data_IF_928073313860
#
_entry.id   IF_928073313860
#
_cell.length_a   1.000
_cell.length_b   1.000
_cell.length_c   1.000
_cell.angle_alpha   90.00
_cell.angle_beta   90.00
_cell.angle_gamma   90.00
#
_symmetry.space_group_name_H-M   'P 1'
#
loop_
_entity.id
_entity.type
_entity.pdbx_description
1 polymer ?
#
# COMPACT_ATOMS: atom_id res chain seq x y z
N UNK A 1 36.05 18.64 17.14
CA UNK A 1 34.88 18.63 16.79
C UNK A 1 34.68 18.21 14.85
N UNK A 2 35.82 18.58 14.03
CA UNK A 2 35.51 18.00 12.68
C UNK A 2 35.74 16.53 12.31
N UNK A 3 36.27 15.59 12.81
CA UNK A 3 35.93 14.39 12.86
C UNK A 3 34.45 13.90 13.09
N UNK A 4 33.84 14.17 14.24
CA UNK A 4 32.90 14.00 14.53
C UNK A 4 31.62 13.73 12.88
N UNK A 5 31.96 15.29 12.10
CA UNK A 5 31.38 15.39 11.67
C UNK A 5 30.79 14.83 10.58
N UNK A 6 32.28 14.23 10.27
CA UNK A 6 32.45 13.77 8.47
C UNK A 6 32.18 12.00 9.00
N UNK A 7 31.65 11.65 9.93
CA UNK A 7 31.31 10.52 10.28
C UNK A 7 29.43 10.34 10.37
N UNK A 8 29.52 11.49 10.65
CA UNK A 8 27.96 12.00 10.48
C UNK A 8 27.11 11.96 9.48
N UNK A 9 27.94 12.70 8.31
CA UNK A 9 27.32 12.41 6.88
C UNK A 9 27.40 11.58 6.31
N UNK A 10 27.97 10.42 6.65
CA UNK A 10 28.28 8.63 6.24
C UNK A 10 26.86 8.36 7.16
N UNK A 11 26.80 8.40 8.31
CA UNK A 11 25.63 8.11 8.77
C UNK A 11 23.94 8.21 8.73
N UNK A 12 24.21 9.12 8.03
CA UNK A 12 22.52 9.50 7.67
C UNK A 12 22.16 9.37 6.39
N UNK A 13 23.85 9.16 5.41
CA UNK A 13 23.09 8.37 4.32
C UNK A 13 22.78 6.91 4.27
N UNK A 14 23.29 6.56 4.86
CA UNK A 14 23.19 4.92 5.29
C UNK A 14 21.52 4.44 5.51
N UNK A 15 21.45 5.64 6.81
CA UNK A 15 19.73 5.81 7.13
C UNK A 15 18.85 5.85 5.96
N UNK A 16 19.13 6.76 5.14
CA UNK A 16 18.36 7.51 3.48
C UNK A 16 17.91 6.20 2.79
N UNK A 17 19.18 5.14 2.90
CA UNK A 17 19.70 4.06 1.91
C UNK A 17 18.51 3.07 2.61
N UNK A 18 18.61 2.91 3.94
CA UNK A 18 17.74 1.63 4.46
C UNK A 18 16.45 2.21 4.29
N UNK A 19 15.78 2.97 4.60
CA UNK A 19 14.52 3.84 4.13
C UNK A 19 14.30 3.50 2.99
N UNK A 20 14.70 4.08 1.58
CA UNK A 20 14.91 3.96 0.92
C UNK A 20 14.66 2.58 -0.20
N UNK A 21 14.99 1.44 0.59
CA UNK A 21 15.19 0.48 0.30
C UNK A 21 13.92 -0.61 0.75
N UNK A 22 13.13 0.16 1.79
CA UNK A 22 11.72 -0.66 2.38
C UNK A 22 10.96 -1.44 1.61
N UNK A 23 10.18 -0.36 0.48
CA UNK A 23 9.34 -0.43 -0.61
C UNK A 23 9.58 -1.87 -1.26
N UNK A 24 11.18 -1.25 -1.94
CA UNK A 24 11.92 -2.52 -2.50
C UNK A 24 11.86 -4.20 -1.80
N UNK A 25 11.76 -4.22 -0.84
CA UNK A 25 12.39 -5.28 0.47
C UNK A 25 10.83 -5.87 0.54
N UNK A 26 9.68 -5.19 0.09
CA UNK A 26 8.51 -5.97 0.08
C UNK A 26 8.24 -6.50 -1.01
N UNK A 27 8.96 -6.45 -2.37
CA UNK A 27 8.93 -6.81 -3.21
C UNK A 27 9.57 -8.31 -3.13
N UNK A 28 10.73 -8.42 -2.94
CA UNK A 28 11.33 -9.42 -2.47
C UNK A 28 11.21 -10.07 -1.30
N UNK A 29 10.45 -9.91 -0.44
CA UNK A 29 9.95 -10.82 0.76
C UNK A 29 9.58 -10.50 1.91
N UNK A 30 8.94 -10.86 2.76
CA UNK A 30 8.55 -10.54 4.25
C UNK A 30 9.76 -10.21 4.91
N UNK A 31 11.08 -11.94 4.96
CA UNK A 31 11.74 -11.93 5.81
C UNK A 31 12.97 -10.25 5.57
N UNK A 32 13.16 -9.90 4.16
CA UNK A 32 13.95 -8.87 4.16
C UNK A 32 13.29 -7.50 4.94
N UNK A 33 11.95 -7.13 4.95
CA UNK A 33 11.39 -6.41 5.54
C UNK A 33 11.44 -6.42 6.60
N UNK A 34 11.68 -7.26 7.40
CA UNK A 34 11.74 -7.76 8.71
C UNK A 34 13.23 -7.49 9.20
N UNK A 35 14.25 -7.92 8.35
CA UNK A 35 15.64 -7.58 8.82
C UNK A 35 15.82 -5.65 9.05
N UNK A 36 15.57 -5.36 7.84
CA UNK A 36 15.38 -3.46 7.68
C UNK A 36 14.66 -3.08 8.54
N UNK A 37 13.50 -3.55 8.89
CA UNK A 37 12.48 -3.02 9.87
C UNK A 37 13.35 -2.83 11.56
N UNK A 38 14.36 -4.28 11.71
CA UNK A 38 14.67 -3.75 12.97
C UNK A 38 16.00 -3.52 12.99
N UNK A 39 16.61 -3.25 11.65
CA UNK A 39 17.75 -2.44 12.30
C UNK A 39 17.46 -1.13 11.85
N UNK A 40 16.38 -0.63 11.23
CA UNK A 40 16.22 0.89 11.52
C UNK A 40 15.43 1.41 12.56
N UNK A 41 14.60 0.10 13.38
CA UNK A 41 14.39 0.47 14.78
C UNK A 41 15.76 0.54 16.02
N UNK A 42 16.23 -0.26 15.84
CA UNK A 42 17.95 -0.35 16.70
C UNK A 42 18.23 1.32 16.61
N UNK A 43 18.58 1.64 15.14
CA UNK A 43 19.54 2.69 14.64
C UNK A 43 18.31 3.98 15.53
N UNK A 44 17.01 3.89 15.12
CA UNK A 44 16.32 5.33 16.03
C UNK A 44 16.22 4.96 17.35
N UNK A 45 16.96 3.65 17.84
CA UNK A 45 16.85 3.84 19.47
C UNK A 45 18.29 4.36 19.84
N UNK A 46 19.35 3.93 18.75
CA UNK A 46 20.47 4.67 19.38
C UNK A 46 20.40 6.14 19.21
N UNK A 47 19.54 6.83 18.12
CA UNK A 47 19.54 8.39 17.97
C UNK A 47 18.71 8.85 19.09
N UNK A 48 17.54 8.51 19.59
CA UNK A 48 16.95 8.57 20.58
C UNK A 48 18.43 8.95 22.01
N UNK A 49 18.92 8.05 22.29
CA UNK A 49 20.41 7.84 23.32
C UNK A 49 21.15 8.86 23.32
N UNK A 50 21.56 9.07 22.23
CA UNK A 50 22.41 10.12 21.76
C UNK A 50 21.74 11.30 21.74
N UNK A 51 20.61 11.51 21.52
CA UNK A 51 19.54 12.85 21.97
C UNK A 51 19.84 13.66 20.41
N UNK A 52 20.23 12.19 19.69
CA UNK A 52 19.55 13.30 17.83
C UNK A 52 19.10 13.85 17.27
N UNK A 53 17.38 12.75 18.16
CA UNK A 53 16.29 13.22 18.13
C UNK A 53 15.59 13.18 18.86
N UNK A 54 14.58 15.09 18.66
CA UNK A 54 13.91 14.87 19.33
C UNK A 54 12.67 14.49 19.12
N UNK A 55 11.90 14.53 19.63
CA UNK A 55 10.34 13.66 19.57
C UNK A 55 9.86 14.21 21.06
N UNK A 56 7.98 14.92 20.36
CA UNK A 56 7.13 15.68 20.76
C UNK A 56 6.54 14.21 22.16
N UNK A 57 6.76 14.40 23.36
CA UNK A 57 6.17 13.77 24.48
C UNK A 57 4.54 13.29 23.76
N UNK A 58 4.27 14.27 23.42
CA UNK A 58 2.55 13.87 23.42
C UNK A 58 2.83 12.42 22.33
N UNK A 59 3.19 12.10 21.44
CA UNK A 59 3.56 10.92 20.65
C UNK A 59 3.85 9.58 21.39
N UNK A 60 4.35 9.82 21.86
CA UNK A 60 5.07 8.59 23.35
C UNK A 60 3.94 8.54 24.00
N UNK A 61 3.66 9.55 24.73
CA UNK A 61 2.34 8.97 25.21
C UNK A 61 1.16 8.43 24.90
N UNK A 62 0.88 8.81 23.78
CA UNK A 62 -0.70 8.47 22.59
C UNK A 62 0.17 6.52 22.20
N UNK A 63 1.38 6.53 21.78
CA UNK A 63 1.93 5.10 21.50
C UNK A 63 1.70 4.06 22.79
N UNK A 64 2.17 4.51 23.86
CA UNK A 64 2.32 3.69 25.07
C UNK A 64 1.11 3.15 25.43
N UNK A 65 0.09 4.32 25.26
CA UNK A 65 -1.52 4.37 25.77
C UNK A 65 -2.04 2.85 24.81
N UNK A 66 -1.91 3.45 23.48
CA UNK A 66 -2.82 1.80 22.52
C UNK A 66 -1.57 0.55 22.82
N UNK A 67 -0.30 0.90 22.68
CA UNK A 67 0.33 -0.50 23.40
C UNK A 67 0.34 -0.97 24.85
N UNK A 68 -0.43 -0.31 25.47
CA UNK A 68 -0.70 -0.98 26.86
C UNK A 68 -2.29 -1.55 26.26
N UNK A 69 -2.88 -0.89 25.82
CA UNK A 69 -4.38 -1.58 25.84
C UNK A 69 -4.06 -2.92 24.64
N UNK A 70 -3.13 -2.93 23.88
CA UNK A 70 -2.64 -4.63 22.89
C UNK A 70 -2.43 -5.14 24.14
N UNK A 71 -1.34 -5.06 24.95
CA UNK A 71 -0.87 -5.50 26.03
C UNK A 71 -2.26 -5.89 26.95
N UNK A 72 -2.93 -5.85 27.25
CA UNK A 72 -4.39 -5.83 28.03
C UNK A 72 -4.96 -7.19 27.40
N UNK A 73 -5.34 -6.49 26.01
CA UNK A 73 -6.11 -7.40 25.01
C UNK A 73 -5.56 -8.60 24.94
N UNK A 74 -4.24 -8.21 24.80
CA UNK A 74 -3.31 -10.41 24.80
C UNK A 74 -3.40 -11.06 25.76
N UNK A 75 -3.62 -10.56 27.17
CA UNK A 75 -3.22 -11.36 28.57
C UNK A 75 -4.83 -12.01 28.20
N UNK A 76 -6.16 -11.53 27.83
CA UNK A 76 -7.29 -11.99 27.25
C UNK A 76 -7.14 -12.83 26.12
N UNK A 77 -6.43 -12.70 25.49
CA UNK A 77 -6.23 -13.94 23.84
C UNK A 77 -6.53 -14.90 24.40
N UNK A 78 -7.12 -16.41 23.43
CA UNK A 78 -6.81 -17.22 23.34
C UNK A 78 -5.80 -18.20 23.31
N UNK A 79 -4.43 -17.56 22.56
CA UNK A 79 -3.41 -17.66 22.68
C UNK A 79 -2.11 -16.70 23.12
N UNK A 80 -1.87 -16.29 24.25
CA UNK A 80 -1.20 -14.94 25.18
C UNK A 80 0.30 -14.87 24.13
N UNK A 81 0.84 -16.21 24.18
CA UNK A 81 2.48 -16.19 23.44
C UNK A 81 2.47 -15.27 22.14
N UNK A 82 1.48 -15.91 21.46
CA UNK A 82 1.79 -15.81 19.81
C UNK A 82 0.58 -14.23 19.85
N UNK A 83 0.04 -13.57 21.13
CA UNK A 83 0.11 -12.05 20.28
C UNK A 83 1.05 -11.26 21.22
N UNK A 84 1.65 -11.61 21.78
CA UNK A 84 3.13 -11.03 22.56
C UNK A 84 3.87 -10.45 21.66
N UNK A 85 3.90 -11.86 20.60
CA UNK A 85 5.18 -11.76 19.47
C UNK A 85 4.60 -10.59 18.58
N UNK A 86 3.36 -10.38 18.14
CA UNK A 86 2.38 -9.57 17.48
C UNK A 86 2.84 -8.12 17.90
N UNK A 87 2.79 -7.85 19.45
CA UNK A 87 2.80 -6.70 19.91
C UNK A 87 4.38 -6.38 20.19
N UNK A 88 5.46 -7.23 19.70
CA UNK A 88 6.69 -6.94 19.22
C UNK A 88 6.60 -6.26 18.01
N UNK A 89 6.28 -7.13 17.05
CA UNK A 89 6.30 -6.74 15.95
C UNK A 89 5.60 -4.84 15.66
N UNK A 90 4.84 -4.56 16.53
CA UNK A 90 4.00 -3.14 16.57
C UNK A 90 4.91 -2.26 16.96
N UNK A 91 5.70 -2.92 18.06
CA UNK A 91 6.78 -1.64 18.87
C UNK A 91 7.79 -1.50 17.42
N UNK A 92 8.20 -2.29 16.79
CA UNK A 92 9.18 -2.50 15.76
C UNK A 92 8.66 -1.24 14.57
N UNK A 93 7.68 -1.72 14.10
CA UNK A 93 6.79 -0.36 13.43
C UNK A 93 7.12 1.15 13.89
N UNK A 94 6.30 0.90 15.46
CA UNK A 94 6.81 2.13 15.78
C UNK A 94 7.79 2.69 15.23
N UNK A 95 8.75 2.22 15.37
CA UNK A 95 9.67 2.80 15.69
C UNK A 95 10.21 3.45 14.02
N UNK A 96 9.85 2.60 13.62
CA UNK A 96 10.30 2.73 12.16
C UNK A 96 9.50 3.97 11.23
N UNK A 97 8.64 4.21 11.88
CA UNK A 97 7.60 4.81 11.43
C UNK A 97 8.21 6.54 12.29
N UNK A 98 8.59 6.38 13.49
CA UNK A 98 9.08 7.79 14.10
C UNK A 98 10.22 8.28 13.10
N UNK A 99 11.57 6.86 13.24
CA UNK A 99 12.53 7.92 12.11
C UNK A 99 12.00 8.13 10.81
N UNK A 100 11.21 7.58 9.56
CA UNK A 100 10.69 8.28 8.83
C UNK A 100 10.33 9.56 8.93
N UNK A 101 9.28 10.04 9.74
CA UNK A 101 8.98 10.82 10.26
C UNK A 101 9.93 12.37 10.93
N UNK A 102 11.06 11.66 11.28
CA UNK A 102 11.99 12.79 11.58
C UNK A 102 12.56 12.94 9.82
N UNK A 103 13.50 12.08 8.79
CA UNK A 103 13.42 12.65 7.27
C UNK A 103 12.09 13.26 6.79
N UNK A 104 11.24 12.82 7.21
CA UNK A 104 10.16 13.74 6.17
C UNK A 104 10.06 14.81 6.32
N UNK A 105 10.71 15.50 7.19
CA UNK A 105 10.86 16.81 7.70
C UNK A 105 11.78 17.59 6.83
N UNK A 106 12.41 16.71 6.09
CA UNK A 106 13.41 17.70 4.89
C UNK A 106 12.69 17.27 3.36
N UNK A 107 12.29 18.40 2.71
CA UNK A 107 11.51 18.58 1.61
C UNK A 107 12.52 17.36 0.43
N UNK A 108 13.74 17.98 0.74
CA UNK A 108 14.68 17.68 -0.17
C UNK A 108 14.61 15.74 -0.14
N UNK A 109 14.40 14.98 1.15
CA UNK A 109 14.12 13.67 1.47
C UNK A 109 12.72 13.30 1.26
N UNK A 110 11.55 13.93 1.13
CA UNK A 110 10.33 13.29 0.54
C UNK A 110 10.54 13.58 -1.11
N UNK A 111 11.27 14.93 -1.61
CA UNK A 111 10.95 14.87 -3.02
C UNK A 111 12.21 13.27 -3.90
N UNK A 112 12.83 13.19 -3.14
CA UNK A 112 13.99 11.93 -3.61
C UNK A 112 13.33 10.97 -3.59
N UNK A 113 12.39 10.56 -2.28
CA UNK A 113 11.81 9.21 -1.69
C UNK A 113 10.66 9.20 -2.56
N UNK A 114 9.98 10.44 -3.12
CA UNK A 114 8.90 10.07 -3.75
C UNK A 114 8.97 9.80 -5.47
N UNK A 115 10.21 10.08 -5.64
CA UNK A 115 10.72 9.70 -7.57
C UNK A 115 11.31 8.38 -7.22
N UNK A 116 11.57 8.23 -6.26
CA UNK A 116 12.19 6.95 -5.88
C UNK A 116 10.61 5.62 -5.94
N UNK A 117 10.01 6.26 -5.53
CA UNK A 117 8.93 5.67 -5.36
C UNK A 117 7.93 5.57 -6.52
N UNK A 118 7.97 6.48 -7.37
CA UNK A 118 7.17 6.68 -8.59
C UNK A 118 7.84 5.66 -9.36
N UNK A 119 8.77 5.50 -9.54
CA UNK A 119 10.00 4.56 -10.56
C UNK A 119 9.22 3.40 -10.05
N UNK A 120 9.35 2.77 -9.03
CA UNK A 120 8.83 1.71 -8.30
C UNK A 120 7.75 1.88 -8.92
N UNK A 121 6.78 2.49 -8.83
CA UNK A 121 5.34 1.97 -9.03
C UNK A 121 5.62 1.99 -10.75
N UNK A 122 5.61 2.51 -11.19
CA UNK A 122 5.44 2.15 -12.56
C UNK A 122 6.55 1.30 -13.13
N UNK A 123 7.83 0.92 -12.52
CA UNK A 123 8.12 -0.90 -12.82
C UNK A 123 6.96 -2.04 -12.32
N UNK A 124 6.67 -2.11 -10.95
CA UNK A 124 5.64 -2.88 -11.19
C UNK A 124 4.44 -2.60 -11.67
N UNK A 125 3.67 -1.79 -12.60
CA UNK A 125 2.81 -1.67 -13.60
C UNK A 125 3.31 -2.08 -14.25
N UNK A 126 4.42 -1.62 -14.75
CA UNK A 126 5.22 -2.57 -16.72
C UNK A 126 4.90 -3.76 -16.64
N UNK A 127 5.48 -4.80 -14.98
CA UNK A 127 5.79 -6.17 -15.25
C UNK A 127 4.54 -6.86 -14.43
N UNK A 128 3.34 -6.11 -14.27
CA UNK A 128 1.83 -6.26 -13.84
C UNK A 128 1.12 -6.63 -15.88
N UNK A 129 1.51 -5.65 -16.58
CA UNK A 129 0.70 -5.45 -18.03
C UNK A 129 1.68 -6.18 -18.62
N UNK A 130 2.68 -6.96 -18.30
CA UNK A 130 3.67 -8.09 -19.31
C UNK A 130 2.77 -9.38 -18.77
N UNK A 131 3.03 -9.68 -17.34
CA UNK A 131 2.17 -10.97 -17.17
C UNK A 131 0.77 -11.19 -17.35
N UNK A 132 -0.08 -9.38 -17.57
CA UNK A 132 -1.66 -9.86 -17.87
C UNK A 132 -1.50 -9.88 -19.48
N UNK A 133 -0.53 -9.87 -20.11
CA UNK A 133 -0.27 -10.11 -21.72
C UNK A 133 0.26 -11.15 -21.97
N UNK A 134 1.33 -11.75 -21.23
CA UNK A 134 2.16 -12.89 -21.83
C UNK A 134 1.93 -14.34 -20.92
N UNK A 135 1.00 -13.68 -19.94
CA UNK A 135 0.97 -14.97 -18.97
C UNK A 135 1.65 -15.21 -18.12
N UNK A 136 3.26 -14.24 -17.60
CA UNK A 136 4.07 -14.32 -16.97
C UNK A 136 4.79 -12.97 -16.95
N UNK A 137 5.38 -12.80 -15.51
CA UNK A 137 6.00 -11.63 -15.65
C UNK A 137 7.22 -11.76 -16.23
N UNK A 138 8.06 -10.41 -15.41
CA UNK A 138 9.48 -10.28 -16.17
C UNK A 138 10.10 -11.85 -15.36
N UNK A 139 10.32 -12.04 -14.57
CA UNK A 139 10.68 -12.96 -13.36
C UNK A 139 10.28 -14.66 -13.81
N UNK A 140 9.58 -14.64 -14.35
CA UNK A 140 8.81 -15.90 -14.76
C UNK A 140 7.43 -16.50 -14.23
N UNK A 141 7.10 -15.91 -13.08
CA UNK A 141 5.87 -16.17 -12.24
C UNK A 141 4.78 -15.95 -13.14
N UNK A 142 3.53 -17.13 -13.50
CA UNK A 142 2.81 -17.06 -13.90
C UNK A 142 1.60 -16.51 -13.33
N UNK A 143 0.56 -16.39 -13.71
CA UNK A 143 -0.74 -15.82 -13.19
C UNK A 143 -1.41 -17.10 -12.99
N UNK A 144 -2.40 -17.05 -11.60
CA UNK A 144 -2.89 -18.13 -11.30
C UNK A 144 -4.16 -17.81 -11.51
N UNK A 145 -4.86 -18.92 -12.47
CA UNK A 145 -5.92 -19.18 -13.03
C UNK A 145 -7.17 -19.97 -12.07
N UNK A 146 -6.99 -20.50 -10.68
CA UNK A 146 -7.29 -21.32 -9.76
C UNK A 146 -7.71 -19.82 -8.76
N UNK A 147 -7.04 -19.10 -8.79
CA UNK A 147 -7.40 -18.36 -8.53
C UNK A 147 -8.53 -16.53 -8.48
N UNK A 148 -9.10 -16.89 -9.71
CA UNK A 148 -9.18 -16.16 -10.72
C UNK A 148 -8.76 -14.95 -11.51
N UNK A 149 -7.66 -15.46 -12.08
CA UNK A 149 -6.36 -14.44 -13.23
C UNK A 149 -6.01 -13.36 -12.34
N UNK A 150 -5.74 -13.30 -11.16
CA UNK A 150 -5.26 -12.86 -9.85
C UNK A 150 -3.75 -12.22 -10.40
N UNK A 151 -3.23 -11.27 -10.60
CA UNK A 151 -1.88 -11.01 -11.17
C UNK A 151 -0.91 -10.52 -10.04
N UNK A 152 -0.09 -11.19 -9.51
CA UNK A 152 0.62 -11.06 -8.75
C UNK A 152 2.32 -10.00 -8.84
N UNK A 153 2.58 -10.14 -10.42
CA UNK A 153 3.50 -9.61 -10.71
C UNK A 153 4.87 -9.99 -9.96
N UNK A 154 5.89 -8.84 -9.63
CA UNK A 154 6.74 -9.76 -8.89
C UNK A 154 6.96 -9.95 -7.52
N UNK A 155 5.76 -9.98 -7.06
CA UNK A 155 5.72 -10.62 -5.71
C UNK A 155 5.55 -12.00 -5.83
N UNK A 156 5.99 -13.10 -6.66
CA UNK A 156 5.83 -14.29 -6.74
C UNK A 156 4.25 -14.79 -6.86
N UNK A 157 4.22 -15.66 -5.55
CA UNK A 157 2.91 -16.35 -5.57
C UNK A 157 1.78 -15.55 -4.27
N UNK A 158 2.60 -14.21 -3.99
CA UNK A 158 1.81 -13.26 -3.42
C UNK A 158 1.27 -12.52 -4.14
N UNK A 159 -0.38 -12.46 -4.17
CA UNK A 159 -1.43 -11.48 -4.78
C UNK A 159 -1.68 -10.15 -3.86
N UNK A 160 -0.68 -9.49 -3.67
CA UNK A 160 -0.30 -8.22 -3.02
C UNK A 160 -0.36 -7.21 -3.83
N UNK A 161 -0.14 -7.37 -5.22
CA UNK A 161 0.42 -6.40 -5.96
C UNK A 161 -0.43 -5.09 -6.10
N UNK A 162 -1.61 -5.20 -6.21
CA UNK A 162 -2.61 -4.01 -6.13
C UNK A 162 -2.82 -3.77 -4.80
N UNK A 163 -2.82 -4.22 -3.81
CA UNK A 163 -2.93 -3.40 -2.40
C UNK A 163 -1.19 -2.77 -2.49
N UNK A 164 -0.38 -3.26 -2.57
CA UNK A 164 0.86 -2.53 -2.95
C UNK A 164 1.11 -0.86 -3.43
N UNK A 165 0.32 -1.25 -4.48
CA UNK A 165 0.07 -0.02 -5.56
C UNK A 165 -0.62 1.21 -4.52
N UNK A 166 -1.76 0.46 -4.38
CA UNK A 166 -2.86 1.48 -3.92
C UNK A 166 -2.14 2.25 -2.61
N UNK A 167 -1.16 1.61 -1.55
CA UNK A 167 -0.77 2.02 -0.46
C UNK A 167 0.38 3.10 -0.56
N UNK A 168 1.61 3.19 -1.78
CA UNK A 168 2.54 4.12 -2.23
C UNK A 168 2.13 4.74 -3.29
N UNK A 169 0.65 4.75 -3.78
CA UNK A 169 0.09 5.56 -5.09
C UNK A 169 0.84 6.95 -4.62
N UNK A 170 -0.44 7.37 -3.73
CA UNK A 170 -0.42 8.77 -3.42
C UNK A 170 0.84 9.71 -2.91
N UNK A 171 1.96 8.76 -2.73
CA UNK A 171 3.25 9.20 -2.32
C UNK A 171 4.32 9.49 -3.46
N UNK A 172 4.46 8.45 -4.46
CA UNK A 172 4.78 8.58 -5.10
C UNK A 172 4.11 10.04 -6.29
N UNK A 173 2.97 9.91 -6.17
CA UNK A 173 2.42 11.44 -7.06
C UNK A 173 3.07 12.54 -6.41
N UNK A 174 3.50 13.00 -5.32
CA UNK A 174 3.88 14.15 -4.69
C UNK A 174 5.18 14.60 -5.85
N UNK A 175 5.94 13.89 -6.56
CA UNK A 175 6.81 13.98 -7.09
C UNK A 175 6.50 14.05 -8.29
N UNK A 176 5.07 14.22 -8.91
CA UNK A 176 4.73 14.63 -10.49
C UNK A 176 4.08 15.66 -9.88
N UNK A 177 3.20 16.17 -8.65
CA UNK A 177 2.53 17.19 -8.22
C UNK A 177 3.37 18.45 -7.71
N UNK A 178 5.00 18.37 -7.55
CA UNK A 178 5.49 18.98 -7.29
C UNK A 178 6.59 19.55 -8.62
N UNK A 179 6.29 18.91 -9.83
CA UNK A 179 6.24 19.65 -11.53
C UNK A 179 5.43 20.55 -11.90
N UNK A 180 4.20 20.28 -10.71
CA UNK A 180 2.98 21.44 -11.44
C UNK A 180 2.75 21.07 -13.05
N UNK A 181 3.01 19.79 -12.90
CA UNK A 181 2.31 19.07 -14.80
C UNK A 181 1.05 18.61 -13.83
N UNK A 182 -0.19 19.03 -14.59
CA UNK A 182 -1.42 18.48 -14.33
C UNK A 182 -2.07 17.55 -15.46
N UNK A 183 -1.47 17.57 -16.52
CA UNK A 183 -1.81 16.27 -16.99
C UNK A 183 -1.00 15.02 -17.21
N UNK A 184 0.03 15.20 -16.64
CA UNK A 184 1.28 13.94 -16.11
C UNK A 184 0.52 13.40 -14.87
N UNK A 185 -0.28 14.50 -14.10
CA UNK A 185 -0.77 13.47 -12.87
C UNK A 185 -1.99 12.78 -13.14
N UNK A 186 -2.75 13.14 -14.17
CA UNK A 186 -4.03 12.70 -14.24
C UNK A 186 -3.90 11.24 -15.28
N UNK A 187 -3.11 11.53 -16.23
CA UNK A 187 -2.55 10.18 -16.89
C UNK A 187 -2.01 9.14 -16.22
N UNK A 188 -1.22 9.35 -14.93
CA UNK A 188 -0.33 8.30 -14.27
C UNK A 188 -1.41 8.02 -13.01
N UNK A 189 -2.90 8.85 -12.62
CA UNK A 189 -3.65 8.20 -11.42
C UNK A 189 -4.71 7.38 -12.63
N UNK A 190 -4.44 7.68 -13.77
CA UNK A 190 -5.77 6.89 -14.61
C UNK A 190 -5.36 5.11 -14.67
N UNK A 191 -3.67 5.76 -14.80
CA UNK A 191 -2.61 4.22 -15.14
C UNK A 191 -3.02 3.28 -13.78
N UNK A 192 -2.50 4.10 -12.61
CA UNK A 192 -2.53 3.09 -11.49
C UNK A 192 -3.40 2.82 -11.08
N UNK A 193 -4.90 3.35 -11.35
CA UNK A 193 -6.27 2.73 -11.37
C UNK A 193 -6.41 1.81 -12.27
N UNK A 194 -6.61 1.70 -13.54
CA UNK A 194 -6.16 0.80 -14.17
C UNK A 194 -5.25 -0.12 -13.79
N UNK A 195 -4.33 -0.47 -13.58
CA UNK A 195 -3.45 -1.47 -13.08
C UNK A 195 -4.14 -2.07 -11.96
N UNK A 196 -4.21 -1.56 -10.78
CA UNK A 196 -4.63 -2.23 -9.97
C UNK A 196 -6.35 -2.60 -9.82
N UNK A 197 -7.11 -2.37 -10.50
CA UNK A 197 -8.04 -2.87 -11.40
C UNK A 197 -7.86 -4.24 -12.02
N UNK A 198 -6.46 -4.60 -13.02
CA UNK A 198 -6.22 -5.65 -13.51
C UNK A 198 -5.57 -6.78 -12.71
N UNK A 199 -5.00 -6.29 -11.40
CA UNK A 199 -5.01 -7.04 -10.46
C UNK A 199 -5.77 -8.08 -10.09
N UNK A 200 -7.15 -8.21 -10.02
CA UNK A 200 -8.23 -8.52 -9.20
C UNK A 200 -8.29 -8.60 -8.01
N UNK A 201 -7.83 -7.32 -7.81
CA UNK A 201 -7.69 -7.23 -5.64
C UNK A 201 -8.52 -6.26 -5.51
N UNK A 202 -10.04 -6.67 -6.06
CA UNK A 202 -11.28 -5.82 -5.13
C UNK A 202 -11.15 -4.59 -4.14
N UNK A 203 -10.84 -5.56 -3.27
CA UNK A 203 -10.53 -4.01 -2.17
C UNK A 203 -9.49 -2.96 -2.20
N UNK A 204 -8.19 -3.43 -2.72
CA UNK A 204 -7.61 -2.33 -2.74
C UNK A 204 -7.55 -1.57 -4.34
N UNK A 205 -8.71 -1.76 -5.15
CA UNK A 205 -8.73 -1.19 -6.42
C UNK A 205 -9.98 -0.41 -6.11
N UNK A 206 -11.05 -0.40 -5.41
CA UNK A 206 -12.16 -0.03 -4.84
C UNK A 206 -11.66 1.00 -3.87
N UNK A 207 -10.53 0.75 -2.93
CA UNK A 207 -10.05 1.59 -2.13
C UNK A 207 -9.35 3.15 -2.69
N UNK A 208 -8.46 2.60 -3.54
CA UNK A 208 -7.59 3.87 -4.61
C UNK A 208 -8.66 4.43 -5.24
N UNK A 209 -9.42 3.78 -6.08
CA UNK A 209 -10.51 4.44 -6.91
C UNK A 209 -11.21 5.64 -5.81
N UNK A 210 -11.75 5.15 -4.71
CA UNK A 210 -12.22 6.59 -4.01
C UNK A 210 -11.29 7.49 -3.24
N UNK A 211 -10.15 7.13 -3.00
CA UNK A 211 -9.03 7.80 -2.83
C UNK A 211 -8.53 8.62 -3.80
N UNK A 212 -8.88 8.22 -4.91
CA UNK A 212 -8.42 9.21 -5.92
C UNK A 212 -9.70 10.73 -6.34
N UNK A 213 -10.69 10.39 -6.09
CA UNK A 213 -11.83 10.98 -6.06
C UNK A 213 -11.87 12.48 -4.83
N UNK A 214 -11.40 11.78 -3.71
CA UNK A 214 -10.78 12.25 -2.83
C UNK A 214 -9.77 13.37 -2.93
N UNK A 215 -8.90 12.87 -3.29
CA UNK A 215 -7.21 13.71 -3.55
C UNK A 215 -8.18 14.95 -5.03
N UNK A 216 -8.75 14.57 -6.18
CA UNK A 216 -9.08 15.26 -7.11
C UNK A 216 -10.18 16.35 -6.03
N UNK A 217 -11.12 16.05 -5.34
CA UNK A 217 -11.96 16.78 -4.76
C UNK A 217 -10.94 17.78 -3.65
N UNK A 218 -10.42 17.35 -3.09
CA UNK A 218 -9.39 18.34 -2.14
C UNK A 218 -7.99 18.98 -2.97
N UNK A 219 -7.91 18.83 -4.04
CA UNK A 219 -6.39 19.08 -5.04
C UNK A 219 -7.19 20.58 -5.43
N UNK A 220 -6.20 21.35 -4.57
CA UNK A 220 -6.49 23.23 -4.47
C UNK A 220 -6.00 24.04 -6.22
N UNK A 221 -4.94 22.97 -6.76
CA UNK A 221 -4.47 23.35 -8.47
C UNK A 221 -5.14 23.17 -9.36
N UNK A 222 -6.88 22.69 -8.94
CA UNK A 222 -7.55 22.42 -9.77
C UNK A 222 -8.54 22.79 -10.03
N UNK A 223 -9.79 23.78 -10.56
CA UNK A 223 -11.04 24.80 -10.49
C UNK A 223 -12.29 23.63 -10.66
N UNK A 224 -13.31 24.33 -10.19
CA UNK A 224 -14.23 23.27 -10.29
C UNK A 224 -14.58 22.69 -11.20
N UNK A 225 -14.37 23.21 -12.30
CA UNK A 225 -14.95 22.59 -14.04
C UNK A 225 -13.76 21.50 -14.15
N UNK A 226 -12.55 21.88 -14.06
CA UNK A 226 -11.47 20.51 -14.12
C UNK A 226 -11.35 19.39 -12.95
N UNK A 227 -11.76 19.70 -11.72
CA UNK A 227 -12.15 19.08 -11.26
C UNK A 227 -13.51 17.79 -11.39
N UNK A 228 -14.41 18.25 -12.02
CA UNK A 228 -15.94 17.38 -12.46
C UNK A 228 -15.23 16.95 -13.85
N UNK A 229 -14.78 17.20 -14.77
CA UNK A 229 -14.18 16.50 -15.72
C UNK A 229 -13.06 15.38 -15.43
N UNK A 230 -12.27 15.51 -14.56
CA UNK A 230 -11.09 14.55 -14.43
C UNK A 230 -12.23 13.40 -13.60
N UNK A 231 -12.82 13.96 -12.52
CA UNK A 231 -13.67 12.93 -11.59
C UNK A 231 -14.21 11.74 -12.61
N UNK A 232 -15.27 12.76 -13.54
CA UNK A 232 -16.18 11.71 -14.61
C UNK A 232 -15.31 10.94 -16.10
N UNK A 233 -13.70 11.60 -16.32
CA UNK A 233 -13.00 10.57 -17.21
C UNK A 233 -12.82 9.82 -16.25
N UNK A 234 -12.36 9.68 -15.11
CA UNK A 234 -11.94 8.25 -14.26
C UNK A 234 -12.35 7.55 -14.32
N UNK A 235 -14.03 8.14 -13.83
CA UNK A 235 -15.35 7.04 -13.89
C UNK A 235 -15.48 6.27 -15.06
N UNK A 236 -16.04 6.86 -16.14
CA UNK A 236 -16.42 6.71 -17.41
C UNK A 236 -15.04 5.56 -17.86
N UNK A 237 -13.69 6.07 -17.66
CA UNK A 237 -12.48 4.77 -18.47
C UNK A 237 -12.57 3.65 -17.57
N UNK A 238 -12.71 3.60 -16.17
CA UNK A 238 -12.96 2.60 -15.16
C UNK A 238 -14.26 1.60 -15.40
N UNK A 239 -14.99 2.43 -15.54
CA UNK A 239 -16.60 1.56 -15.83
C UNK A 239 -16.59 0.94 -17.67
N UNK A 240 -15.68 1.67 -18.20
CA UNK A 240 -15.41 1.00 -19.92
C UNK A 240 -14.86 -0.23 -19.56
N UNK A 241 -13.72 0.14 -18.78
CA UNK A 241 -12.29 -1.22 -18.60
C UNK A 241 -13.27 -2.59 -18.13
N UNK A 242 -14.07 -1.99 -17.01
CA UNK A 242 -14.69 -3.09 -16.52
C UNK A 242 -15.57 -3.87 -17.29
N UNK A 243 -16.23 -3.00 -18.01
CA UNK A 243 -17.50 -3.71 -18.46
C UNK A 243 -16.85 -4.50 -20.25
N UNK A 244 -15.77 -3.75 -20.57
CA UNK A 244 -15.12 -5.20 -21.87
C UNK A 244 -14.43 -6.11 -21.13
N UNK A 245 -14.11 -6.07 -19.93
CA UNK A 245 -13.29 -7.42 -19.43
C UNK A 245 -14.00 -8.28 -18.91
N UNK A 246 -14.56 -9.35 -19.41
CA UNK A 246 -15.21 -10.55 -18.59
C UNK A 246 -15.00 -11.07 -17.38
N UNK A 247 -13.71 -10.95 -17.03
CA UNK A 247 -13.09 -11.51 -15.80
C UNK A 247 -12.87 -10.50 -14.42
N UNK A 248 -12.80 -9.20 -14.93
CA UNK A 248 -13.24 -8.09 -13.84
C UNK A 248 -14.72 -8.00 -13.90
N UNK A 249 -15.51 -8.01 -15.00
CA UNK A 249 -17.27 -7.89 -14.48
C UNK A 249 -17.29 -9.04 -13.59
N UNK A 250 -17.18 -10.09 -13.84
CA UNK A 250 -17.76 -11.65 -12.94
C UNK A 250 -17.35 -11.23 -11.71
N UNK A 251 -15.65 -10.66 -10.95
CA UNK A 251 -15.24 -10.32 -10.28
C UNK A 251 -15.86 -9.18 -9.09
N UNK A 252 -15.88 -7.52 -9.81
CA UNK A 252 -16.53 -7.05 -9.18
C UNK A 252 -17.74 -6.73 -9.07
N UNK A 253 -18.55 -6.86 -9.93
CA UNK A 253 -20.07 -7.15 -9.83
C UNK A 253 -20.66 -8.39 -9.42
N UNK A 254 -20.79 -9.82 -10.53
CA UNK A 254 -21.12 -11.08 -10.34
C UNK A 254 -20.77 -10.93 -8.47
N UNK A 255 -19.49 -11.09 -8.57
CA UNK A 255 -19.12 -11.57 -6.71
C UNK A 255 -19.39 -10.75 -5.64
N UNK A 256 -19.49 -9.33 -6.09
CA UNK A 256 -19.48 -8.79 -4.81
C UNK A 256 -21.45 -8.25 -4.76
N UNK A 257 -22.26 -8.61 -6.16
CA UNK A 257 -23.87 -8.78 -5.89
C UNK A 257 -23.89 -10.03 -5.06
N UNK A 258 -23.26 -11.08 -5.73
CA UNK A 258 -23.83 -12.46 -4.48
C UNK A 258 -23.03 -12.48 -2.85
N UNK A 259 -22.39 -11.11 -2.30
CA UNK A 259 -21.80 -11.61 -1.33
C UNK A 259 -22.54 -10.16 -0.46
N UNK A 260 -23.60 -9.79 -1.44
CA UNK A 260 -24.63 -8.46 -0.64
C UNK A 260 -25.55 -9.57 -0.61
N UNK A 261 -26.29 -10.89 -0.93
CA UNK A 261 -27.37 -11.30 -1.69
C UNK A 261 -28.12 -10.81 -2.71
N UNK A 262 -27.84 -10.27 -3.74
CA UNK A 262 -29.00 -9.04 -4.45
C UNK A 262 -28.86 -10.05 -5.80
N UNK A 263 -27.94 -10.97 -6.01
CA UNK A 263 -28.12 -11.95 -7.17
C UNK A 263 -28.11 -12.88 -6.12
N UNK A 264 -29.75 -13.52 -6.43
CA UNK A 264 -29.68 -14.91 -6.17
C UNK A 264 -29.41 -15.91 -7.67
N UNK A 265 -28.16 -15.99 -7.96
CA UNK A 265 -27.80 -16.82 -9.46
C UNK A 265 -28.21 -18.32 -8.62
N UNK A 266 -29.55 -18.98 -9.19
CA UNK A 266 -29.88 -20.18 -9.32
C UNK A 266 -29.70 -20.84 -8.02
N UNK A 267 -30.81 -21.25 -7.17
CA UNK A 267 -31.45 -22.25 -6.05
C UNK A 267 -30.04 -23.42 -6.66
N UNK A 268 -29.77 -23.21 -5.47
CA UNK A 268 -29.53 -24.81 -5.06
C UNK A 268 -28.20 -24.85 -3.84
N UNK A 269 -29.36 -25.35 -2.43
CA UNK A 269 -28.73 -24.69 -0.96
C UNK A 269 -28.79 -23.28 -0.16
N UNK A 270 -29.33 -23.09 0.30
CA UNK A 270 -29.71 -21.88 1.56
C UNK A 270 -28.50 -21.88 2.42
N UNK A 271 -28.06 -23.26 2.66
CA UNK A 271 -26.67 -23.19 3.50
C UNK A 271 -25.38 -22.47 2.40
N UNK A 272 -25.53 -22.67 1.57
CA UNK A 272 -24.14 -22.06 0.54
C UNK A 272 -24.11 -20.93 0.13
N UNK A 273 -25.25 -20.08 0.17
CA UNK A 273 -25.86 -18.96 0.18
C UNK A 273 -24.99 -17.99 1.67
N UNK A 274 -25.67 -18.44 2.50
CA UNK A 274 -25.32 -17.95 3.88
C UNK A 274 -23.96 -17.44 4.36
N UNK A 275 -23.12 -19.17 3.84
CA UNK A 275 -21.45 -19.23 3.86
C UNK A 275 -20.29 -18.28 3.12
N UNK A 276 -21.31 -18.29 1.92
CA UNK A 276 -20.92 -17.41 0.74
C UNK A 276 -21.25 -15.61 0.86
N UNK A 277 -22.03 -15.30 1.59
CA UNK A 277 -22.02 -14.04 2.51
C UNK A 277 -21.17 -13.46 3.17
N UNK A 278 -21.27 -12.05 3.05
CA UNK A 278 -20.26 -11.26 3.88
C UNK A 278 -20.20 -11.86 5.75
N UNK A 279 -21.74 -11.83 6.10
CA UNK A 279 -22.26 -12.35 6.86
C UNK A 279 -21.83 -13.89 7.95
N UNK A 280 -21.80 -14.42 6.39
CA UNK A 280 -21.40 -16.10 6.56
C UNK A 280 -20.09 -16.12 7.03
N UNK A 281 -19.25 -15.45 6.27
CA UNK A 281 -17.53 -15.38 6.62
C UNK A 281 -16.88 -14.86 7.81
N UNK A 282 -18.37 -14.18 8.94
CA UNK A 282 -17.42 -14.58 10.43
C UNK A 282 -17.82 -15.04 11.36
N UNK A 283 -18.49 -16.35 11.16
CA UNK A 283 -18.37 -17.44 11.82
C UNK A 283 -17.99 -18.49 11.84
N UNK A 284 -17.02 -18.62 10.74
CA UNK A 284 -15.75 -19.60 10.68
C UNK A 284 -14.55 -18.94 11.13
#
# INVERSE_FOLDING_TARGET
>A
MHQLNFTFGKSEKIIKYLIFSLPLTFVIGTAFVNIISIVLALIFLVLIFMKKINFKKKYYYIFFFILFLFLLNSYFSIDPSLSLIKIIGILKLFFVTCIISHYSKKRDFVNKFSKYLFFLVIFISFDLLIQYFFGQDIFGFKYNEAHGLRLSGPFGDEFVAGSFIAKIAFLSLIYIYSKNNTLTLFATLILINLITFLTNERSASIMLFLSTFIFIIFNNFLNSKAKFIFSSAIFLVVTIFIYFNPNLKSQFINKTLNQFGIMQINKLDNKKIFFDSIWGAHYL
#
